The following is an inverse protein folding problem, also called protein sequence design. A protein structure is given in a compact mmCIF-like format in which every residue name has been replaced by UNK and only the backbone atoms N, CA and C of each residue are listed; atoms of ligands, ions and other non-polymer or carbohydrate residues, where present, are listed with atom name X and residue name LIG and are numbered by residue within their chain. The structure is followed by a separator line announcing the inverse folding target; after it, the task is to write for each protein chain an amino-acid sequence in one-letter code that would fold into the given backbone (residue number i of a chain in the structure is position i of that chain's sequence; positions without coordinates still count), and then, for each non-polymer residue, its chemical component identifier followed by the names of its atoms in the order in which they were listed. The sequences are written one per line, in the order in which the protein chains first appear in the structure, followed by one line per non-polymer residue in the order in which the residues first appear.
data_IF_782161624517
#
_entry.id   IF_782161624517
#
_cell.length_a   1.000
_cell.length_b   1.000
_cell.length_c   1.000
_cell.angle_alpha   90.00
_cell.angle_beta   90.00
_cell.angle_gamma   90.00
#
_symmetry.space_group_name_H-M   'P 1'
#
loop_
_entity.id
_entity.type
_entity.pdbx_description
1 polymer ?
#
# COMPACT_ATOMS: atom_id res chain seq x y z
N UNK A 1 -1.39 11.80 11.65
CA UNK A 1 -0.30 11.23 11.20
C UNK A 1 1.06 12.08 11.85
N UNK A 2 1.18 13.48 11.47
CA UNK A 2 3.01 13.62 11.92
C UNK A 2 2.78 14.23 13.19
N UNK A 3 1.88 14.53 14.26
CA UNK A 3 1.94 14.09 15.61
C UNK A 3 2.51 12.96 16.48
N UNK A 4 2.06 11.77 15.66
CA UNK A 4 2.80 10.22 16.03
C UNK A 4 4.12 10.54 14.95
N UNK A 5 4.59 10.88 14.42
CA UNK A 5 6.30 11.04 13.87
C UNK A 5 6.52 11.32 15.04
N UNK A 6 6.22 12.44 16.52
CA UNK A 6 7.21 12.66 17.94
C UNK A 6 7.23 11.68 18.55
N UNK A 7 6.61 10.65 17.97
CA UNK A 7 6.40 9.63 19.37
C UNK A 7 6.63 7.97 18.59
N UNK A 8 7.08 7.10 19.54
CA UNK A 8 7.27 6.07 19.10
C UNK A 8 6.02 4.86 19.33
N UNK A 9 4.75 5.49 19.88
CA UNK A 9 3.54 5.00 19.48
C UNK A 9 3.55 4.19 17.98
N UNK A 10 3.17 2.85 17.82
CA UNK A 10 3.14 2.60 16.55
C UNK A 10 1.57 1.23 16.64
N UNK A 11 0.91 2.01 17.71
CA UNK A 11 -0.22 1.36 17.79
C UNK A 11 -1.84 1.27 17.12
N UNK A 12 -1.53 1.98 16.29
CA UNK A 12 -1.86 2.68 15.05
C UNK A 12 -1.90 1.76 13.54
N UNK A 13 -0.42 1.20 13.38
CA UNK A 13 -0.35 -0.04 12.58
C UNK A 13 -0.60 0.50 10.76
N UNK A 14 -0.34 2.07 10.67
CA UNK A 14 -0.71 2.83 9.41
C UNK A 14 0.59 3.41 8.96
N UNK A 15 0.75 3.48 7.64
CA UNK A 15 1.68 4.36 6.87
C UNK A 15 1.08 5.36 6.20
N UNK A 16 1.79 6.24 5.35
CA UNK A 16 0.92 7.10 4.51
C UNK A 16 1.73 7.69 3.54
N UNK A 17 0.81 8.02 1.96
CA UNK A 17 1.55 7.82 1.11
C UNK A 17 0.61 8.97 0.15
N UNK A 18 1.87 9.85 -0.06
CA UNK A 18 0.84 11.34 -0.82
C UNK A 18 0.93 10.46 -2.06
N UNK A 19 -0.42 10.70 -2.94
CA UNK A 19 -0.56 10.43 -4.58
C UNK A 19 -0.85 11.30 -5.08
N UNK A 20 -0.25 11.75 -6.44
CA UNK A 20 -0.72 12.32 -7.39
C UNK A 20 0.02 12.96 -8.31
N UNK A 21 -0.22 13.57 -9.53
CA UNK A 21 0.63 14.00 -10.26
C UNK A 21 1.78 15.22 -9.86
N UNK A 22 2.94 15.25 -10.72
CA UNK A 22 4.20 16.22 -10.51
C UNK A 22 3.62 17.38 -9.85
N UNK A 23 4.37 18.10 -8.99
CA UNK A 23 4.26 19.42 -8.71
C UNK A 23 3.20 20.19 -8.32
N UNK A 24 2.54 19.19 -7.40
CA UNK A 24 1.44 19.34 -6.26
C UNK A 24 1.69 19.43 -4.97
N UNK A 25 3.09 19.93 -4.92
CA UNK A 25 4.20 19.84 -3.50
C UNK A 25 4.09 18.86 -2.85
N UNK A 26 4.11 17.56 -3.07
CA UNK A 26 4.32 15.99 -2.16
C UNK A 26 5.25 16.38 -1.53
N UNK A 27 6.80 16.61 -2.11
CA UNK A 27 8.30 16.32 -1.45
C UNK A 27 8.17 17.57 -0.72
N UNK A 28 7.31 18.90 -1.16
CA UNK A 28 7.49 19.88 0.02
C UNK A 28 6.79 19.58 1.26
N UNK A 29 6.13 19.34 1.35
CA UNK A 29 5.27 18.28 2.24
C UNK A 29 6.32 17.68 3.10
N UNK A 30 6.51 16.41 2.20
CA UNK A 30 7.21 15.56 3.10
C UNK A 30 8.89 16.31 3.65
N UNK A 31 9.43 16.64 2.90
CA UNK A 31 10.53 17.63 3.59
C UNK A 31 10.29 18.43 5.11
N UNK A 32 9.12 19.05 4.38
CA UNK A 32 8.40 19.80 6.25
C UNK A 32 8.14 18.90 7.02
N UNK A 33 7.42 17.72 7.04
CA UNK A 33 7.38 16.75 7.97
C UNK A 33 9.38 16.85 8.34
N UNK A 34 10.27 16.20 7.39
CA UNK A 34 11.37 15.99 7.69
C UNK A 34 11.98 16.88 9.20
N UNK A 35 11.93 17.92 8.20
CA UNK A 35 12.22 19.44 9.25
C UNK A 35 12.06 19.46 10.28
N UNK A 36 10.71 18.77 10.82
CA UNK A 36 9.81 18.95 11.87
C UNK A 36 10.22 17.43 12.73
N UNK A 37 10.73 16.59 12.28
CA UNK A 37 10.98 15.12 12.95
C UNK A 37 12.57 15.27 13.46
N UNK A 38 13.54 16.28 12.63
CA UNK A 38 14.58 15.73 13.07
C UNK A 38 15.51 15.05 11.77
N UNK A 39 16.69 15.25 11.58
CA UNK A 39 16.90 14.58 10.48
C UNK A 39 18.04 13.32 11.07
N UNK A 40 18.41 13.07 12.44
CA UNK A 40 18.66 12.35 13.41
C UNK A 40 17.76 11.35 13.36
N UNK A 41 16.25 11.87 13.42
CA UNK A 41 15.56 10.59 13.48
C UNK A 41 14.62 10.03 12.33
N UNK A 42 15.21 10.09 11.53
CA UNK A 42 14.68 10.06 9.82
C UNK A 42 15.75 8.66 9.33
N UNK A 43 15.00 7.63 8.38
CA UNK A 43 15.53 6.81 7.56
C UNK A 43 14.86 7.21 5.97
N UNK A 44 15.44 6.83 4.69
CA UNK A 44 14.81 7.25 3.62
C UNK A 44 14.92 6.29 2.67
N UNK A 45 14.30 5.40 3.24
CA UNK A 45 14.27 3.63 2.06
C UNK A 45 12.81 3.52 1.71
N UNK A 46 12.90 3.44 0.82
CA UNK A 46 12.07 2.74 -0.90
C UNK A 46 11.18 1.95 -0.04
N UNK A 47 9.83 2.07 -0.50
CA UNK A 47 9.10 1.00 -0.02
C UNK A 47 9.10 -1.05 -0.74
N UNK A 48 9.90 -0.85 -2.05
CA UNK A 48 10.12 -1.83 -2.83
C UNK A 48 11.85 -2.24 -1.64
N UNK A 49 12.51 -0.83 -1.26
CA UNK A 49 14.20 -1.67 -0.33
C UNK A 49 13.76 -2.09 0.46
N UNK A 50 12.50 -1.50 1.52
CA UNK A 50 12.63 -2.50 2.99
C UNK A 50 12.42 -4.43 2.68
N UNK A 51 12.21 -4.86 1.71
CA UNK A 51 12.47 -6.39 2.09
C UNK A 51 13.40 -6.62 1.03
N UNK A 52 14.65 -5.83 1.33
CA UNK A 52 15.98 -6.56 0.74
C UNK A 52 16.59 -6.35 2.15
N UNK A 53 17.82 -7.69 2.03
CA UNK A 53 18.04 -7.89 2.97
C UNK A 53 19.43 -6.29 3.35
N UNK A 54 19.52 -6.38 4.71
CA UNK A 54 20.24 -5.34 5.69
C UNK A 54 19.23 -3.96 5.72
N UNK A 55 18.58 -3.56 4.99
CA UNK A 55 17.76 -2.21 4.52
C UNK A 55 17.01 -2.19 6.02
N UNK A 56 16.50 -3.30 6.46
CA UNK A 56 15.31 -2.96 7.80
C UNK A 56 16.34 -2.39 8.88
N UNK A 57 17.40 -2.75 9.33
CA UNK A 57 18.81 -2.05 9.82
C UNK A 57 18.54 -0.15 9.84
N UNK A 58 18.07 0.15 8.64
CA UNK A 58 18.05 1.53 8.55
C UNK A 58 17.56 2.47 9.55
N UNK A 59 16.07 1.54 9.54
CA UNK A 59 15.33 1.52 10.44
C UNK A 59 15.14 1.96 12.27
N UNK A 60 16.31 1.37 12.80
CA UNK A 60 16.67 1.33 14.08
C UNK A 60 16.50 2.54 14.84
N UNK A 61 15.81 2.86 15.72
CA UNK A 61 15.85 3.95 16.22
C UNK A 61 15.07 5.31 15.46
N UNK A 62 14.68 5.17 14.33
CA UNK A 62 14.11 5.93 13.39
C UNK A 62 12.83 6.34 14.21
N UNK A 63 12.22 7.22 14.34
CA UNK A 63 10.88 8.02 14.56
C UNK A 63 10.46 8.24 12.96
N UNK A 64 10.83 8.09 11.91
CA UNK A 64 9.97 8.42 10.57
C UNK A 64 11.27 7.83 9.54
N UNK A 65 10.02 6.81 8.48
CA UNK A 65 10.88 6.70 7.58
C UNK A 65 10.09 6.77 6.22
N UNK A 66 11.05 8.45 5.08
CA UNK A 66 10.13 8.54 4.39
C UNK A 66 10.74 8.71 3.12
N UNK A 67 10.17 8.58 1.69
CA UNK A 67 10.85 8.21 0.44
C UNK A 67 9.90 9.39 -0.67
N UNK A 68 10.33 9.96 -0.84
CA UNK A 68 9.66 11.15 -1.61
C UNK A 68 9.68 10.32 -2.92
N UNK A 69 9.90 9.87 -3.77
CA UNK A 69 9.63 8.98 -4.90
C UNK A 69 9.49 7.66 -5.02
N UNK A 70 8.40 7.21 -4.40
CA UNK A 70 8.28 5.91 -4.89
C UNK A 70 7.71 4.93 -6.21
N UNK A 71 8.68 4.33 -6.77
CA UNK A 71 8.14 3.72 -8.28
C UNK A 71 6.94 3.07 -8.14
N UNK A 72 6.43 3.06 -9.46
CA UNK A 72 4.85 2.84 -9.36
C UNK A 72 4.60 0.94 -9.59
N UNK A 73 6.45 0.42 -9.90
CA UNK A 73 6.82 -1.36 -9.63
C UNK A 73 5.79 -1.65 -8.62
N UNK A 74 5.65 -3.26 -8.99
CA UNK A 74 5.07 -3.99 -8.34
C UNK A 74 6.10 -4.40 -6.84
N UNK A 75 5.63 -4.44 -5.78
CA UNK A 75 5.66 -5.05 -4.48
C UNK A 75 5.86 -6.46 -4.95
N UNK A 76 6.97 -7.58 -4.81
CA UNK A 76 6.86 -8.47 -4.49
C UNK A 76 6.44 -9.33 -3.42
N UNK A 77 7.03 -8.74 -2.37
CA UNK A 77 5.99 -9.20 -0.80
C UNK A 77 6.00 -7.70 0.16
N UNK A 78 4.63 -7.92 0.91
CA UNK A 78 4.12 -7.19 1.46
C UNK A 78 4.22 -7.60 3.13
N UNK A 79 4.81 -8.81 3.37
CA UNK A 79 5.22 -9.47 4.72
C UNK A 79 6.25 -8.65 5.42
N UNK A 80 6.89 -7.90 4.71
CA UNK A 80 7.69 -6.92 5.61
C UNK A 80 7.13 -5.81 6.31
N UNK A 81 6.19 -5.14 5.36
CA UNK A 81 5.46 -3.85 6.28
C UNK A 81 4.53 -4.47 6.93
N UNK A 82 3.90 -5.51 6.99
CA UNK A 82 3.19 -5.73 7.82
C UNK A 82 3.40 -6.19 8.79
N UNK A 83 5.09 -6.69 8.82
CA UNK A 83 5.43 -6.66 10.37
C UNK A 83 6.36 -5.60 10.71
N UNK A 84 6.70 -4.54 10.16
CA UNK A 84 7.22 -3.12 10.82
C UNK A 84 6.11 -2.56 11.03
N UNK A 85 4.91 -2.64 10.34
CA UNK A 85 3.64 -1.47 11.25
C UNK A 85 3.19 -2.25 12.08
N UNK A 86 3.52 -3.95 12.29
CA UNK A 86 2.58 -4.96 13.44
C UNK A 86 2.89 -5.16 14.83
N UNK A 87 4.36 -4.00 15.11
CA UNK A 87 5.15 -4.35 16.20
C UNK A 87 5.50 -5.75 16.49
N UNK A 88 5.52 -6.78 15.37
CA UNK A 88 6.13 -7.44 15.68
C UNK A 88 8.29 -7.40 15.74
N UNK A 89 8.66 -8.44 16.23
CA UNK A 89 10.14 -8.60 16.35
C UNK A 89 10.73 -8.74 14.91
N UNK A 90 11.60 -8.37 13.85
CA UNK A 90 12.28 -8.42 13.08
C UNK A 90 13.60 -8.54 13.18
N UNK A 91 14.61 -9.67 12.66
CA UNK A 91 15.36 -9.87 12.03
C UNK A 91 15.72 -9.00 11.39
N UNK A 92 17.29 -8.58 11.71
CA UNK A 92 17.88 -7.75 10.86
C UNK A 92 19.47 -7.98 10.66
N UNK A 93 20.12 -6.99 9.72
CA UNK A 93 21.56 -7.56 10.10
C UNK A 93 22.17 -6.43 9.51
N UNK A 94 23.71 -6.11 10.00
CA UNK A 94 24.14 -4.92 8.94
C UNK A 94 25.17 -5.59 8.78
N UNK A 95 26.08 -5.38 7.62
CA UNK A 95 27.61 -5.64 6.70
C UNK A 95 28.30 -5.96 7.84
N UNK A 96 28.99 -6.96 8.23
CA UNK A 96 29.90 -6.99 8.30
C UNK A 96 29.41 -7.50 9.96
N UNK A 97 28.32 -7.34 10.73
CA UNK A 97 27.82 -7.49 11.99
C UNK A 97 27.05 -8.67 12.32
N UNK A 98 26.95 -9.33 13.47
CA UNK A 98 26.16 -9.98 13.46
C UNK A 98 24.36 -9.61 13.44
N UNK A 99 23.56 -10.74 13.32
CA UNK A 99 22.44 -9.87 13.35
C UNK A 99 21.58 -9.72 14.83
N UNK A 100 20.89 -9.08 14.30
CA UNK A 100 19.94 -8.76 16.18
C UNK A 100 18.34 -8.77 15.32
N UNK A 101 17.67 -8.72 16.81
CA UNK A 101 16.29 -8.72 16.73
C UNK A 101 16.07 -7.20 17.21
N UNK A 102 14.86 -6.60 16.83
CA UNK A 102 14.22 -4.88 16.74
C UNK A 102 12.78 -5.01 16.52
N UNK A 103 12.34 -3.88 17.51
CA UNK A 103 10.94 -3.41 16.78
C UNK A 103 10.62 -2.03 16.27
N UNK A 104 10.21 -2.29 15.16
CA UNK A 104 10.40 -0.52 14.33
C UNK A 104 9.01 -0.04 15.11
N UNK A 105 9.42 1.68 15.29
CA UNK A 105 8.48 2.30 15.72
C UNK A 105 8.23 3.53 14.78
N UNK A 106 9.44 3.38 13.53
CA UNK A 106 8.97 4.49 12.28
C UNK A 106 7.73 4.46 11.39
N UNK A 107 7.57 5.53 11.52
CA UNK A 107 6.07 5.67 11.03
C UNK A 107 6.48 5.89 9.31
N UNK A 108 5.87 5.22 8.82
CA UNK A 108 6.20 5.23 7.49
C UNK A 108 5.33 6.38 5.88
N UNK A 109 5.98 7.09 5.30
CA UNK A 109 5.57 8.08 4.57
C UNK A 109 6.23 8.16 3.28
N UNK A 110 5.67 7.88 1.87
CA UNK A 110 5.73 8.00 1.05
C UNK A 110 5.18 8.52 0.08
N UNK A 111 5.82 8.72 -1.29
CA UNK A 111 5.15 9.54 -2.31
C UNK A 111 5.31 9.15 -3.69
N UNK A 112 4.23 9.45 -4.08
CA UNK A 112 4.24 8.63 -5.92
C UNK A 112 3.04 9.57 -6.64
N UNK A 113 3.69 8.84 -8.26
CA UNK A 113 3.24 9.85 -9.24
C UNK A 113 1.79 8.75 -9.56
N UNK A 114 1.84 7.53 -9.46
CA UNK A 114 0.77 6.47 -9.14
C UNK A 114 1.49 5.57 -7.96
N UNK A 115 0.04 4.84 -7.39
CA UNK A 115 -0.15 3.43 -6.61
C UNK A 115 0.55 2.34 -7.09
N UNK A 116 1.40 1.87 -6.47
CA UNK A 116 2.16 0.69 -6.91
C UNK A 116 0.97 -0.58 -6.87
N UNK A 117 1.17 -1.54 -7.30
CA UNK A 117 0.20 -2.53 -7.74
C UNK A 117 1.07 -4.06 -6.75
N UNK A 118 0.31 -4.10 -6.19
CA UNK A 118 1.27 -5.49 -5.09
C UNK A 118 0.27 -6.34 -5.58
N UNK A 119 1.44 -7.54 -5.89
CA UNK A 119 1.36 -8.73 -6.30
C UNK A 119 1.27 -9.72 -4.85
N UNK A 120 0.26 -11.06 -5.30
CA UNK A 120 0.36 -11.69 -4.25
C UNK A 120 -0.40 -11.55 -2.94
N UNK A 121 -0.65 -9.87 -2.74
CA UNK A 121 -1.60 -9.74 -1.48
C UNK A 121 -2.96 -9.95 -1.21
N UNK A 122 -3.57 -10.81 -1.26
CA UNK A 122 -4.68 -10.83 -1.30
C UNK A 122 -5.56 -10.93 -0.13
N UNK A 123 -5.28 -10.39 1.30
CA UNK A 123 -5.33 -10.84 2.36
C UNK A 123 -5.88 -8.54 2.79
N UNK A 124 -6.68 -8.56 3.60
CA UNK A 124 -6.70 -6.79 4.05
C UNK A 124 -5.85 -6.11 4.60
N UNK A 125 -4.78 -7.03 5.30
CA UNK A 125 -3.99 -6.79 5.87
C UNK A 125 -3.01 -5.90 5.61
N UNK A 126 -2.63 -5.44 4.16
CA UNK A 126 -1.97 -4.68 3.69
C UNK A 126 -3.06 -2.94 3.85
N UNK A 127 -3.42 -3.19 3.02
CA UNK A 127 -4.75 -2.05 2.80
C UNK A 127 -5.42 -1.87 3.96
N UNK A 128 -5.71 -2.48 5.01
CA UNK A 128 -5.95 -2.02 5.80
C UNK A 128 -5.44 -0.84 6.92
N UNK A 129 -3.90 -1.38 6.51
CA UNK A 129 -2.70 -0.26 6.82
C UNK A 129 -2.48 0.68 6.06
N UNK A 130 -2.75 1.23 5.30
CA UNK A 130 -2.35 2.26 3.75
C UNK A 130 -3.42 3.62 4.38
N UNK A 131 -2.95 4.46 4.19
CA UNK A 131 -3.55 5.93 4.23
C UNK A 131 -2.65 6.44 2.77
N UNK A 132 -3.90 7.01 2.24
CA UNK A 132 -3.93 7.71 1.10
C UNK A 132 -4.24 8.96 1.23
N UNK A 133 -3.00 9.96 0.78
CA UNK A 133 -3.53 11.60 0.76
C UNK A 133 -3.54 11.87 -1.15
N UNK A 134 -4.48 12.23 -1.78
CA UNK A 134 -4.71 12.49 -3.06
C UNK A 134 -4.35 14.31 -3.05
N UNK A 135 -3.15 14.34 -3.79
CA UNK A 135 -2.82 15.88 -3.81
C UNK A 135 -3.06 15.79 -5.25
N UNK A 136 -4.16 16.16 -6.10
CA UNK A 136 -4.00 16.26 -7.52
C UNK A 136 -4.49 17.70 -7.89
N UNK A 137 -4.75 18.89 -7.02
CA UNK A 137 -4.38 20.42 -7.86
C UNK A 137 -2.55 20.80 -7.69
N UNK A 138 -2.64 21.20 -8.86
CA UNK A 138 -0.99 21.88 -9.39
C UNK A 138 -1.23 23.35 -9.01
N UNK A 139 -0.31 23.86 -8.21
CA UNK A 139 -0.33 25.53 -8.30
C UNK A 139 -0.50 26.16 -9.92
N UNK A 140 -0.85 27.15 -9.92
CA UNK A 140 -1.19 27.99 -11.12
C UNK A 140 0.48 28.30 -11.53
N UNK A 141 1.52 28.79 -10.47
CA UNK A 141 2.43 29.20 -10.43
C UNK A 141 4.08 28.71 -9.90
N UNK A 142 4.80 28.06 -10.02
CA UNK A 142 5.32 27.68 -8.99
C UNK A 142 6.02 28.42 -8.11
N UNK A 143 6.26 28.48 -6.75
CA UNK A 143 6.59 29.01 -5.95
C UNK A 143 7.81 28.58 -5.30
N UNK A 144 9.20 28.87 -6.21
CA UNK A 144 10.32 28.67 -5.56
C UNK A 144 10.67 28.74 -3.88
N UNK A 145 10.13 29.76 -3.63
CA UNK A 145 10.39 30.23 -1.95
C UNK A 145 9.08 29.31 -1.06
N UNK A 146 8.72 28.73 -1.24
CA UNK A 146 7.88 28.19 -0.33
C UNK A 146 7.97 27.51 0.67
N UNK A 147 8.59 26.38 0.24
CA UNK A 147 9.48 26.09 1.65
C UNK A 147 10.71 26.80 2.45
N UNK A 148 10.97 27.70 1.89
CA UNK A 148 11.66 28.70 3.15
C UNK A 148 10.69 29.32 3.95
N UNK A 149 9.63 29.97 3.19
CA UNK A 149 8.19 29.63 4.15
C UNK A 149 7.91 29.31 4.84
N UNK A 150 7.55 28.17 4.58
CA UNK A 150 6.95 26.92 5.61
C UNK A 150 8.00 26.69 6.53
N UNK A 151 9.31 26.78 5.81
CA UNK A 151 10.20 26.49 7.29
C UNK A 151 10.83 27.44 8.50
N UNK A 152 10.28 28.73 8.01
CA UNK A 152 9.87 29.72 8.94
C UNK A 152 8.58 29.76 9.95
N UNK A 153 7.70 29.06 9.60
CA UNK A 153 6.55 28.59 10.32
C UNK A 153 6.38 27.07 10.95
N UNK A 154 7.87 26.46 11.26
CA UNK A 154 7.63 25.35 11.33
C UNK A 154 7.28 25.11 12.97
N UNK A 155 7.63 25.97 13.78
CA UNK A 155 6.70 26.17 15.06
C UNK A 155 5.37 25.63 15.33
N UNK A 156 5.06 26.34 14.12
CA UNK A 156 3.50 26.51 14.18
C UNK A 156 2.67 25.37 14.18
N UNK A 157 3.44 24.85 12.80
CA UNK A 157 3.07 23.61 12.08
C UNK A 157 3.56 22.35 13.32
N UNK A 158 4.38 22.20 13.68
CA UNK A 158 4.94 21.48 14.99
C UNK A 158 3.66 21.30 15.99
N UNK A 159 3.32 22.90 16.66
CA UNK A 159 2.12 23.08 17.24
C UNK A 159 1.01 22.36 17.15
N UNK A 160 0.56 22.47 15.45
CA UNK A 160 -0.54 21.64 15.24
C UNK A 160 -0.58 20.60 15.47
N UNK A 161 0.37 19.64 14.96
CA UNK A 161 0.97 18.35 14.60
C UNK A 161 0.60 17.87 16.25
N UNK A 162 1.14 18.36 17.35
CA UNK A 162 1.17 17.94 18.92
C UNK A 162 -0.55 18.26 19.09
N UNK A 163 -1.23 19.27 19.01
CA UNK A 163 -2.18 19.26 19.17
C UNK A 163 -3.54 18.13 18.47
N UNK A 164 -3.18 17.89 17.80
CA UNK A 164 -3.57 16.90 16.59
C UNK A 164 -3.57 15.69 17.27
N UNK A 165 -2.34 15.32 17.52
CA UNK A 165 -1.94 14.14 18.48
C UNK A 165 -2.91 13.94 19.57
N UNK A 166 -2.61 14.57 20.89
CA UNK A 166 -3.51 15.21 21.87
C UNK A 166 -5.13 15.20 21.49
N UNK A 167 -6.03 15.66 20.51
CA UNK A 167 -7.37 15.45 20.44
C UNK A 167 -7.51 13.64 19.86
N UNK A 168 -6.15 13.16 19.11
CA UNK A 168 -6.61 11.90 18.46
C UNK A 168 -6.64 10.56 19.76
N UNK A 169 -5.61 10.98 20.69
CA UNK A 169 -5.92 10.28 22.37
C UNK A 169 -7.08 10.60 22.79
N UNK A 170 -7.34 12.05 23.31
CA UNK A 170 -8.50 12.04 23.76
C UNK A 170 -9.88 11.90 23.39
N UNK A 171 -9.84 11.65 21.92
CA UNK A 171 -10.95 10.63 21.08
C UNK A 171 -10.66 9.01 21.26
N UNK A 172 -10.11 8.60 22.22
CA UNK A 172 -10.05 6.80 22.41
C UNK A 172 -8.31 6.32 21.79
N UNK A 173 -8.16 7.23 21.22
CA UNK A 173 -6.44 6.64 20.80
C UNK A 173 -6.22 6.37 19.20
N UNK A 174 -7.43 6.67 18.04
CA UNK A 174 -7.81 6.05 16.89
C UNK A 174 -7.51 6.99 15.80
N UNK A 175 -6.64 7.04 14.66
CA UNK A 175 -6.38 7.96 13.59
C UNK A 175 -7.77 8.04 12.53
N UNK A 176 -8.14 9.57 12.58
CA UNK A 176 -9.51 9.50 11.51
C UNK A 176 -9.01 9.64 9.97
N UNK A 177 -9.25 8.34 9.32
CA UNK A 177 -9.18 8.32 7.95
C UNK A 177 -10.21 9.26 7.43
N UNK A 178 -9.86 10.14 6.30
CA UNK A 178 -10.70 10.46 5.43
C UNK A 178 -11.61 9.36 4.54
N UNK A 179 -12.98 9.73 3.85
CA UNK A 179 -13.60 8.96 3.21
C UNK A 179 -13.08 8.89 1.74
N UNK A 180 -12.22 9.76 1.25
CA UNK A 180 -11.80 10.13 -0.22
C UNK A 180 -10.19 9.28 -0.14
N UNK A 181 -9.96 8.91 1.14
CA UNK A 181 -8.35 8.36 1.36
C UNK A 181 -8.95 6.54 1.74
N UNK A 182 -10.23 6.27 2.21
CA UNK A 182 -11.03 4.96 2.19
C UNK A 182 -11.07 4.75 0.61
N UNK A 183 -12.00 6.09 -0.09
CA UNK A 183 -12.13 5.58 -1.55
C UNK A 183 -11.04 4.96 -2.41
N UNK A 184 -9.89 6.11 -2.07
CA UNK A 184 -8.18 5.57 -2.62
C UNK A 184 -8.37 4.27 -2.30
N UNK A 185 -7.62 3.97 -1.50
CA UNK A 185 -7.26 2.37 -1.11
C UNK A 185 -8.43 1.28 -1.35
N UNK A 186 -9.85 1.75 -1.20
CA UNK A 186 -10.86 0.78 -2.07
C UNK A 186 -10.50 0.68 -3.57
N UNK A 187 -10.32 1.90 -4.39
CA UNK A 187 -10.10 1.70 -5.48
C UNK A 187 -8.61 1.22 -6.05
N UNK A 188 -7.49 1.52 -5.03
CA UNK A 188 -6.38 0.81 -5.45
C UNK A 188 -6.26 -1.07 -5.06
N UNK A 189 -7.15 -1.53 -4.18
CA UNK A 189 -7.57 -3.02 -3.94
C UNK A 189 -7.74 -3.38 -4.99
N UNK A 190 -9.53 -2.97 -5.42
CA UNK A 190 -10.48 -3.05 -6.92
C UNK A 190 -9.05 -4.07 -8.16
N UNK A 191 -8.47 -2.16 -8.19
CA UNK A 191 -7.45 -2.61 -9.63
C UNK A 191 -6.21 -3.37 -9.17
N UNK A 192 -5.90 -3.69 -7.97
CA UNK A 192 -5.29 -5.23 -7.36
C UNK A 192 -5.44 -6.31 -8.16
N UNK A 193 -6.97 -6.50 -8.23
CA UNK A 193 -7.58 -7.79 -8.23
C UNK A 193 -7.50 -8.04 -9.39
N UNK A 194 -7.10 -8.73 -10.43
CA UNK A 194 -7.04 -8.60 -11.93
C UNK A 194 -8.02 -9.49 -12.17
N UNK A 195 -8.42 -10.61 -10.79
CA UNK A 195 -9.34 -11.78 -11.36
C UNK A 195 -10.93 -11.65 -11.48
N UNK A 196 -10.50 -10.91 -10.41
CA UNK A 196 -12.11 -9.36 -10.33
C UNK A 196 -12.60 -8.75 -11.09
N UNK A 197 -11.31 -8.29 -11.83
CA UNK A 197 -11.81 -7.77 -12.88
C UNK A 197 -12.11 -8.33 -13.91
N UNK A 198 -11.35 -9.08 -14.46
CA UNK A 198 -11.99 -10.27 -15.43
C UNK A 198 -13.39 -10.88 -14.78
N UNK A 199 -13.51 -11.30 -13.86
CA UNK A 199 -15.11 -11.77 -13.41
C UNK A 199 -15.67 -10.62 -14.05
N UNK A 200 -15.47 -9.62 -13.31
CA UNK A 200 -16.38 -8.36 -13.77
C UNK A 200 -16.79 -8.10 -15.20
N UNK A 201 -15.84 -8.22 -15.89
CA UNK A 201 -15.41 -7.72 -17.39
C UNK A 201 -15.94 -8.77 -18.55
N UNK A 202 -15.70 -10.48 -18.31
CA UNK A 202 -16.09 -11.04 -19.09
C UNK A 202 -16.73 -12.01 -18.65
N UNK A 203 -17.32 -12.48 -17.37
CA UNK A 203 -18.35 -13.43 -16.56
C UNK A 203 -19.84 -12.73 -16.77
N UNK A 204 -20.05 -14.18 -16.28
CA UNK A 204 -21.35 -14.08 -15.91
C UNK A 204 -21.57 -15.36 -14.87
N UNK A 205 -22.14 -14.82 -13.49
CA UNK A 205 -22.08 -15.51 -12.59
C UNK A 205 -23.42 -16.53 -12.68
N UNK A 206 -23.24 -17.38 -12.69
CA UNK A 206 -24.67 -18.80 -13.26
C UNK A 206 -24.42 -19.86 -11.52
N UNK A 207 -25.20 -19.88 -11.08
CA UNK A 207 -24.96 -20.86 -9.63
C UNK A 207 -24.52 -22.70 -10.31
N UNK A 208 -25.53 -23.09 -11.31
CA UNK A 208 -25.63 -24.07 -11.73
C UNK A 208 -24.73 -24.56 -12.82
N UNK A 209 -23.95 -22.97 -13.54
CA UNK A 209 -23.48 -23.45 -14.61
C UNK A 209 -21.55 -24.34 -14.08
N UNK A 210 -21.12 -24.87 -14.96
CA UNK A 210 -19.51 -25.69 -14.81
C UNK A 210 -19.05 -25.33 -16.08
N UNK A 211 -18.25 -24.85 -15.51
CA UNK A 211 -16.96 -24.12 -16.72
C UNK A 211 -15.52 -24.89 -16.56
N UNK A 212 -15.38 -25.57 -17.53
CA UNK A 212 -13.82 -26.35 -17.71
C UNK A 212 -12.50 -24.93 -16.70
N UNK A 213 -11.78 -25.50 -16.04
CA UNK A 213 -10.92 -24.69 -15.46
C UNK A 213 -9.81 -24.47 -16.68
N UNK A 214 -9.31 -25.22 -17.48
CA UNK A 214 -8.19 -24.36 -18.93
C UNK A 214 -9.01 -23.44 -19.15
N UNK A 215 -10.08 -23.86 -19.79
CA UNK A 215 -11.01 -22.89 -20.75
C UNK A 215 -11.05 -20.79 -19.68
N UNK A 216 -11.48 -21.70 -18.66
CA UNK A 216 -11.23 -20.13 -17.32
C UNK A 216 -10.23 -19.24 -17.45
N UNK A 217 -8.85 -20.05 -17.28
CA UNK A 217 -7.66 -19.61 -17.48
C UNK A 217 -7.57 -19.11 -18.68
N UNK A 218 -7.49 -19.52 -19.64
CA UNK A 218 -7.02 -19.43 -21.31
C UNK A 218 -7.34 -18.00 -21.47
N UNK A 219 -8.67 -17.86 -20.72
CA UNK A 219 -9.78 -16.87 -21.25
C UNK A 219 -9.26 -15.40 -20.54
N UNK A 220 -9.19 -15.83 -19.37
CA UNK A 220 -8.33 -14.62 -18.36
C UNK A 220 -6.64 -14.18 -18.53
N UNK A 221 -6.02 -15.15 -19.12
CA UNK A 221 -5.03 -14.87 -19.68
C UNK A 221 -5.04 -13.96 -21.10
N UNK A 222 -6.48 -14.48 -22.07
CA UNK A 222 -6.20 -13.54 -22.92
C UNK A 222 -6.81 -12.29 -22.47
N UNK A 223 -7.92 -11.78 -21.40
CA UNK A 223 -8.12 -10.61 -21.13
C UNK A 223 -6.84 -10.00 -20.42
N UNK A 224 -5.98 -10.76 -19.38
CA UNK A 224 -4.85 -9.92 -18.94
C UNK A 224 -3.62 -8.88 -20.11
N UNK A 225 -3.77 -10.11 -21.35
CA UNK A 225 -2.68 -9.75 -22.33
C UNK A 225 -3.33 -8.63 -23.30
N UNK A 226 -5.17 -8.32 -23.11
CA UNK A 226 -6.15 -7.19 -23.79
C UNK A 226 -5.80 -6.27 -23.36
N UNK A 227 -5.48 -6.18 -21.75
CA UNK A 227 -5.33 -4.63 -20.91
C UNK A 227 -4.15 -4.76 -20.21
N UNK A 228 -3.26 -5.12 -20.89
CA UNK A 228 -1.74 -4.96 -20.81
C UNK A 228 -1.91 -5.28 -18.55
N UNK A 229 -2.29 -6.45 -18.42
CA UNK A 229 -2.04 -6.42 -16.97
C UNK A 229 -1.07 -8.01 -17.00
N UNK A 230 -0.63 -7.90 -16.18
CA UNK A 230 0.15 -8.95 -15.68
C UNK A 230 -0.78 -10.71 -15.12
N UNK A 231 -0.93 -11.74 -15.66
CA UNK A 231 -1.62 -12.70 -15.31
C UNK A 231 -0.85 -13.38 -14.38
N UNK A 232 -1.75 -13.88 -13.48
CA UNK A 232 -1.37 -14.91 -12.39
C UNK A 232 -0.72 -16.29 -13.18
N UNK A 233 0.10 -16.58 -11.89
CA UNK A 233 0.57 -18.15 -12.65
C UNK A 233 -0.80 -18.97 -12.65
N UNK A 234 -1.22 -20.10 -13.00
CA UNK A 234 -2.59 -21.17 -13.68
C UNK A 234 -2.73 -21.42 -12.06
N UNK A 235 -1.95 -21.65 -10.98
CA UNK A 235 -2.53 -22.07 -9.60
C UNK A 235 -2.63 -20.70 -8.60
N UNK A 236 -1.68 -19.70 -9.22
CA UNK A 236 -2.85 -18.48 -8.60
C UNK A 236 -3.83 -18.33 -8.73
N UNK A 237 -4.22 -17.90 -9.85
CA UNK A 237 -5.68 -17.92 -10.76
C UNK A 237 -6.81 -19.25 -9.93
N UNK A 238 -6.40 -20.27 -9.80
CA UNK A 238 -7.57 -21.14 -9.45
C UNK A 238 -7.20 -21.19 -7.85
N UNK A 239 -6.37 -20.92 -7.29
CA UNK A 239 -6.05 -20.28 -5.93
C UNK A 239 -6.98 -18.90 -5.42
N UNK A 240 -7.34 -18.14 -6.64
CA UNK A 240 -8.05 -16.76 -6.66
C UNK A 240 -9.64 -17.29 -6.53
N UNK A 241 -10.10 -18.06 -7.44
CA UNK A 241 -11.34 -18.33 -7.56
C UNK A 241 -12.05 -18.93 -6.74
N UNK A 242 -11.18 -20.07 -5.89
CA UNK A 242 -11.56 -20.62 -4.50
C UNK A 242 -11.82 -20.07 -3.72
N UNK A 243 -10.76 -18.91 -3.38
CA UNK A 243 -10.73 -17.88 -1.99
C UNK A 243 -12.11 -17.28 -2.86
N UNK A 244 -12.81 -16.64 -3.93
CA UNK A 244 -13.79 -16.31 -4.02
C UNK A 244 -15.28 -16.96 -4.31
N UNK A 245 -15.18 -18.46 -3.63
CA UNK A 245 -15.97 -18.90 -2.90
C UNK A 245 -16.74 -19.78 -4.31
N UNK A 246 -16.31 -19.66 -5.63
CA UNK A 246 -16.07 -20.79 -6.37
C UNK A 246 -15.57 -22.31 -6.01
N UNK A 247 -16.81 -23.30 -6.01
CA UNK A 247 -16.12 -24.72 -5.62
C UNK A 247 -15.71 -25.64 -7.10
N UNK A 248 -14.28 -25.76 -7.30
CA UNK A 248 -14.15 -26.78 -8.02
C UNK A 248 -14.87 -28.06 -7.89
N UNK A 249 -15.07 -28.50 -9.04
CA UNK A 249 -16.00 -29.68 -9.34
C UNK A 249 -15.14 -30.38 -10.10
N UNK A 250 -15.54 -32.05 -10.32
CA UNK A 250 -14.77 -32.62 -10.93
C UNK A 250 -15.87 -33.03 -12.36
N UNK A 251 -16.08 -33.28 -13.52
CA UNK A 251 -17.07 -33.65 -14.44
C UNK A 251 -16.35 -34.66 -15.75
N UNK A 252 -16.83 -35.83 -15.77
CA UNK A 252 -16.05 -36.83 -16.46
C UNK A 252 -14.73 -36.86 -16.61
N UNK A 253 -14.05 -36.83 -15.31
CA UNK A 253 -12.65 -36.93 -14.55
C UNK A 253 -11.43 -35.74 -15.03
N UNK A 254 -12.46 -34.59 -15.65
CA UNK A 254 -11.59 -33.24 -15.96
C UNK A 254 -12.22 -32.01 -14.55
N UNK A 255 -11.65 -30.82 -14.39
CA UNK A 255 -11.66 -30.24 -13.01
C UNK A 255 -12.50 -28.47 -13.60
N UNK A 256 -13.66 -28.32 -13.07
CA UNK A 256 -14.53 -27.50 -13.39
C UNK A 256 -14.63 -27.01 -12.28
N UNK A 257 -15.07 -25.16 -12.54
CA UNK A 257 -15.44 -24.22 -11.28
C UNK A 257 -17.12 -24.24 -11.91
N UNK A 258 -17.51 -24.19 -10.60
CA UNK A 258 -18.87 -24.32 -10.60
C UNK A 258 -19.42 -23.00 -10.30
N UNK A 259 -20.37 -22.21 -10.89
CA UNK A 259 -20.74 -20.58 -10.49
C UNK A 259 -20.29 -19.55 -11.76
N UNK A 260 -19.32 -19.85 -12.14
CA UNK A 260 -18.96 -19.17 -13.51
C UNK A 260 -18.92 -19.50 -14.57
N UNK A 261 -19.65 -18.55 -15.80
CA UNK A 261 -19.12 -18.67 -16.96
C UNK A 261 -18.41 -17.69 -17.90
N UNK A 262 -18.02 -17.88 -19.13
CA UNK A 262 -17.04 -17.12 -19.72
C UNK A 262 -18.30 -16.00 -20.93
N UNK A 263 -18.50 -15.17 -20.66
CA UNK A 263 -19.04 -14.48 -21.65
C UNK A 263 -20.01 -13.88 -21.19
N UNK A 264 -19.89 -12.01 -21.17
CA UNK A 264 -20.93 -11.16 -20.58
C UNK A 264 -22.85 -11.33 -21.36
N UNK A 265 -23.84 -12.07 -20.89
CA UNK A 265 -25.04 -11.64 -21.82
C UNK A 265 -25.33 -10.79 -21.94
N UNK A 266 -25.11 -9.78 -22.50
CA UNK A 266 -25.36 -7.97 -23.02
C UNK A 266 -27.06 -8.07 -23.01
#
# INVERSE_FOLDING_TARGET
FVGLCFTKDSSQQRFLTLCGVGGTGKSVLIRLVEAAVGRENISNVSLQELSKRFNTSLLVGKLLNSCADLSAEMLDDAAVMKKLLGEDRLFSERKGENGFMFSSYAKLLFSTNALPIIQGERTNGFYRRLMILRMDRQPRTIDTGLFIRLEAELPYFIKLAVQALHEMYARGGVITISSNSEQAVRQMWKDGDVVQAWLDDCCTLEAKTKTDRAKLFSDFEGYCSREDRQALSKNGFYKALRSKNFTEVSVHGYSHFQGVKIGKTF
#
